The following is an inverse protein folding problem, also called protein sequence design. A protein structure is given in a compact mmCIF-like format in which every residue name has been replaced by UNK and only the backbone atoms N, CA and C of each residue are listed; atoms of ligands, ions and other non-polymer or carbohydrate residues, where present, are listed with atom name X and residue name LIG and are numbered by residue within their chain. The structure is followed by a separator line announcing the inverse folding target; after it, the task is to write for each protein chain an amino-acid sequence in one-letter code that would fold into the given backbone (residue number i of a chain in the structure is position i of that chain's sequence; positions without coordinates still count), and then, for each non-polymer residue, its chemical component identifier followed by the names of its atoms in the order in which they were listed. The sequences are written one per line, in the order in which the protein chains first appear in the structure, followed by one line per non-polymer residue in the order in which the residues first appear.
data_IF_315498294991
#
_entry.id   IF_315498294991
#
_cell.length_a   1.000
_cell.length_b   1.000
_cell.length_c   1.000
_cell.angle_alpha   90.00
_cell.angle_beta   90.00
_cell.angle_gamma   90.00
#
_symmetry.space_group_name_H-M   'P 1'
#
loop_
_entity.id
_entity.type
_entity.pdbx_description
1 polymer ?
#
# COMPACT_ATOMS: atom_id res chain seq x y z
N UNK A 1 -40.09 -16.99 -36.51
CA UNK A 1 -40.61 -16.55 -35.02
C UNK A 1 -39.48 -17.13 -34.21
N UNK A 2 -38.76 -15.64 -34.05
CA UNK A 2 -37.88 -15.77 -33.19
C UNK A 2 -37.76 -15.15 -31.84
N UNK A 3 -38.02 -15.24 -30.65
CA UNK A 3 -38.12 -14.62 -29.54
C UNK A 3 -36.36 -14.03 -28.80
N UNK A 4 -36.12 -13.15 -28.79
CA UNK A 4 -35.15 -12.40 -28.77
C UNK A 4 -35.30 -12.01 -26.97
N UNK A 5 -34.23 -12.29 -26.40
CA UNK A 5 -33.91 -12.57 -25.04
C UNK A 5 -33.00 -11.27 -24.47
N UNK A 6 -33.51 -10.32 -24.09
CA UNK A 6 -33.15 -9.06 -23.40
C UNK A 6 -32.43 -9.73 -22.54
N UNK A 7 -31.23 -9.53 -22.33
CA UNK A 7 -30.42 -9.60 -20.76
C UNK A 7 -30.45 -7.87 -20.65
N UNK A 8 -31.19 -7.50 -19.74
CA UNK A 8 -30.61 -6.27 -19.03
C UNK A 8 -29.84 -6.52 -17.94
N UNK A 9 -28.47 -6.10 -18.12
CA UNK A 9 -26.90 -5.70 -17.64
C UNK A 9 -27.25 -5.59 -16.24
N UNK A 10 -27.66 -5.59 -15.66
CA UNK A 10 -28.43 -4.95 -13.88
C UNK A 10 -26.84 -5.00 -13.06
N UNK A 11 -26.28 -2.95 -13.41
CA UNK A 11 -25.04 -3.21 -13.09
C UNK A 11 -25.33 -3.37 -11.36
N UNK A 12 -24.52 -3.60 -10.79
CA UNK A 12 -24.13 -4.23 -9.62
C UNK A 12 -24.20 -2.43 -8.35
N UNK A 13 -25.41 -2.61 -7.65
CA UNK A 13 -25.59 -1.62 -6.70
C UNK A 13 -24.50 -0.84 -6.03
N UNK A 14 -24.67 0.05 -5.87
CA UNK A 14 -23.44 0.32 -4.96
C UNK A 14 -23.63 0.26 -3.56
N UNK A 15 -23.00 -0.41 -3.26
CA UNK A 15 -22.96 -0.71 -1.90
C UNK A 15 -22.80 0.70 -0.62
N UNK A 16 -24.11 0.27 -0.26
CA UNK A 16 -23.97 1.72 0.81
C UNK A 16 -23.29 1.51 1.84
N UNK A 17 -21.91 3.00 1.53
CA UNK A 17 -21.41 2.83 2.57
C UNK A 17 -21.74 2.99 4.42
N UNK A 18 -21.94 1.35 4.76
CA UNK A 18 -21.43 1.47 6.39
C UNK A 18 -20.35 1.83 6.51
N UNK A 19 -19.97 3.64 7.13
CA UNK A 19 -18.55 3.63 7.95
C UNK A 19 -18.13 2.53 9.04
N UNK A 20 -17.73 1.52 8.67
CA UNK A 20 -17.05 0.61 9.89
C UNK A 20 -16.24 1.26 10.55
N UNK A 21 -16.64 1.07 11.77
CA UNK A 21 -15.96 1.71 13.00
C UNK A 21 -14.41 1.02 13.02
N UNK A 22 -12.96 1.37 13.62
CA UNK A 22 -11.76 0.98 13.79
C UNK A 22 -11.96 -0.48 13.98
N UNK A 23 -10.76 -1.41 12.99
CA UNK A 23 -10.71 -2.70 13.52
C UNK A 23 -9.95 -2.67 14.44
N UNK A 24 -10.13 -3.97 15.00
CA UNK A 24 -8.90 -4.71 16.17
C UNK A 24 -8.17 -5.32 15.23
N UNK A 25 -6.98 -5.29 15.91
CA UNK A 25 -6.00 -5.74 15.49
C UNK A 25 -5.88 -7.34 15.05
N UNK A 26 -5.01 -7.94 14.65
CA UNK A 26 -5.13 -9.85 14.74
C UNK A 26 -4.20 -10.40 15.93
N UNK A 27 -4.82 -11.60 16.29
CA UNK A 27 -4.49 -12.19 17.38
C UNK A 27 -4.07 -13.98 15.96
N UNK A 28 -3.60 -13.52 15.05
CA UNK A 28 -3.57 -15.01 14.33
C UNK A 28 -2.19 -14.41 13.93
N UNK A 29 -1.16 -13.66 14.28
CA UNK A 29 0.42 -13.99 13.67
C UNK A 29 1.36 -14.29 14.18
N UNK A 30 2.57 -14.69 14.05
CA UNK A 30 3.10 -15.38 14.37
C UNK A 30 3.85 -15.80 15.58
N UNK A 31 3.96 -14.58 16.71
CA UNK A 31 3.55 -14.59 18.09
C UNK A 31 2.46 -15.50 18.51
N UNK A 32 1.59 -15.41 18.47
CA UNK A 32 0.51 -16.15 18.60
C UNK A 32 0.67 -17.66 18.68
N UNK A 33 0.60 -17.98 17.58
CA UNK A 33 1.52 -19.27 17.57
C UNK A 33 2.84 -20.04 17.99
N UNK A 34 3.66 -19.22 18.44
CA UNK A 34 4.54 -19.80 19.27
C UNK A 34 4.15 -19.57 20.90
N UNK A 35 3.12 -18.85 21.33
CA UNK A 35 3.26 -18.58 22.75
C UNK A 35 3.62 -17.54 23.31
N UNK A 36 4.48 -16.56 22.16
CA UNK A 36 5.56 -15.12 22.58
C UNK A 36 4.66 -14.19 22.31
N UNK A 37 5.36 -13.31 23.01
CA UNK A 37 4.73 -12.15 22.63
C UNK A 37 5.21 -11.64 21.37
N UNK A 38 4.90 -10.15 21.04
CA UNK A 38 5.38 -10.22 19.57
C UNK A 38 6.96 -9.51 19.91
N UNK A 39 7.60 -9.58 18.50
CA UNK A 39 9.02 -9.76 18.47
C UNK A 39 9.66 -8.30 18.38
N UNK A 40 9.10 -7.57 17.66
CA UNK A 40 9.56 -6.83 16.79
C UNK A 40 8.08 -5.45 16.83
N UNK A 41 8.08 -4.43 16.70
CA UNK A 41 7.04 -3.06 16.24
C UNK A 41 6.14 -3.40 14.94
N UNK A 42 6.43 -4.12 13.85
CA UNK A 42 5.88 -4.77 12.96
C UNK A 42 4.44 -5.45 13.80
N UNK A 43 4.72 -6.39 14.86
CA UNK A 43 4.20 -7.53 14.91
C UNK A 43 3.35 -6.48 16.35
N UNK A 44 3.94 -5.68 16.66
CA UNK A 44 2.67 -4.99 17.95
C UNK A 44 2.02 -4.38 17.42
N UNK A 45 2.36 -3.48 15.81
CA UNK A 45 1.26 -2.70 15.49
C UNK A 45 0.00 -3.54 15.07
N UNK A 46 0.31 -5.13 14.14
CA UNK A 46 -0.49 -5.87 13.72
C UNK A 46 -1.41 -6.53 14.74
N UNK A 47 -0.63 -6.49 16.25
CA UNK A 47 -1.62 -7.02 17.34
C UNK A 47 -2.59 -5.59 17.65
N UNK A 48 -1.98 -4.63 17.70
CA UNK A 48 -3.27 -3.69 18.11
C UNK A 48 -3.90 -3.16 17.04
N UNK A 49 -3.76 -3.43 15.56
CA UNK A 49 -4.61 -2.55 14.27
C UNK A 49 -4.66 -3.58 13.06
N UNK A 50 -5.82 -3.46 12.68
CA UNK A 50 -5.98 -3.91 11.34
C UNK A 50 -5.37 -3.07 9.98
N UNK A 51 -4.64 -3.15 9.24
CA UNK A 51 -3.95 -3.07 8.11
C UNK A 51 -5.05 -1.69 7.25
N UNK A 52 -6.73 -2.30 7.45
CA UNK A 52 -7.86 -1.86 6.56
C UNK A 52 -7.75 -0.03 7.00
N UNK A 53 -7.66 -0.08 8.33
CA UNK A 53 -7.02 0.96 9.21
C UNK A 53 -6.31 2.28 8.79
N UNK A 54 -5.41 1.60 8.63
CA UNK A 54 -3.84 2.41 7.94
C UNK A 54 -4.94 2.96 6.11
N UNK A 55 -5.34 2.60 5.60
CA UNK A 55 -6.02 2.72 4.45
C UNK A 55 -6.94 3.61 4.40
N UNK A 56 -7.79 3.45 5.54
CA UNK A 56 -8.89 4.11 5.77
C UNK A 56 -8.00 5.77 6.02
N UNK A 57 -7.33 5.78 6.71
CA UNK A 57 -6.93 7.21 7.55
C UNK A 57 -5.85 7.95 6.53
N UNK A 58 -5.76 7.05 5.51
CA UNK A 58 -4.76 7.65 4.28
C UNK A 58 -5.64 8.67 3.50
N UNK A 59 -7.32 7.66 3.43
CA UNK A 59 -7.90 8.23 2.67
C UNK A 59 -8.91 9.39 3.12
N UNK A 60 -8.93 9.49 4.49
CA UNK A 60 -10.02 10.65 5.57
C UNK A 60 -9.34 11.49 6.13
N UNK A 61 -7.99 11.34 6.46
CA UNK A 61 -7.38 12.31 7.10
C UNK A 61 -6.28 12.90 6.26
N UNK A 62 -5.07 11.81 6.05
CA UNK A 62 -3.44 12.16 5.22
C UNK A 62 -3.82 12.66 4.19
N UNK A 63 -4.54 12.61 2.94
CA UNK A 63 -5.17 12.96 1.98
C UNK A 63 -5.04 14.57 2.20
N UNK A 64 -6.03 15.11 3.05
CA UNK A 64 -6.36 16.33 3.50
C UNK A 64 -5.44 17.01 4.00
N UNK A 65 -4.88 16.71 5.14
CA UNK A 65 -4.20 17.00 5.73
C UNK A 65 -2.44 17.52 5.77
N UNK A 66 -2.12 16.44 4.74
CA UNK A 66 -0.98 16.18 4.15
C UNK A 66 0.12 15.46 4.94
N UNK A 67 1.20 15.22 4.14
CA UNK A 67 2.34 14.25 4.26
C UNK A 67 2.87 14.87 6.24
N UNK A 68 3.17 15.54 6.26
CA UNK A 68 3.54 16.21 7.37
C UNK A 68 2.98 15.65 8.55
N UNK A 69 1.67 16.02 8.30
CA UNK A 69 0.67 15.46 9.87
C UNK A 69 0.99 13.48 10.05
N UNK A 70 1.39 12.85 9.24
CA UNK A 70 1.34 11.65 9.32
C UNK A 70 2.29 11.03 10.14
N UNK A 71 1.96 10.33 11.55
CA UNK A 71 2.94 9.93 12.48
C UNK A 71 3.86 9.04 11.73
N UNK A 72 5.47 9.17 12.38
CA UNK A 72 6.13 8.35 12.00
C UNK A 72 6.11 6.93 12.06
N UNK A 73 5.31 6.48 13.02
CA UNK A 73 4.80 5.00 13.20
C UNK A 73 4.12 4.35 11.56
N UNK A 74 3.03 5.40 11.25
CA UNK A 74 2.31 5.06 10.34
C UNK A 74 3.48 5.37 8.60
N UNK A 75 4.28 5.95 8.38
CA UNK A 75 5.25 6.28 7.42
C UNK A 75 6.24 5.01 7.13
N UNK A 76 6.72 4.53 8.70
CA UNK A 76 7.84 3.66 8.69
C UNK A 76 7.40 2.35 8.76
N UNK A 77 6.08 2.25 9.71
CA UNK A 77 6.01 0.99 9.77
C UNK A 77 4.36 0.60 9.23
N UNK A 78 3.49 1.41 9.17
CA UNK A 78 1.88 0.29 9.12
C UNK A 78 1.71 0.60 7.68
N UNK A 79 2.64 1.44 6.72
CA UNK A 79 2.16 1.66 5.38
C UNK A 79 2.67 0.68 4.67
N UNK A 80 3.92 0.10 4.90
CA UNK A 80 4.56 -1.51 4.57
C UNK A 80 2.73 -2.59 4.32
N UNK A 81 2.01 -2.54 5.18
CA UNK A 81 1.05 -3.42 5.19
C UNK A 81 0.59 -2.91 4.24
N UNK A 82 0.12 -1.95 3.11
CA UNK A 82 -0.36 -1.80 1.73
C UNK A 82 0.67 -1.70 0.53
N UNK A 83 2.42 -2.14 1.13
CA UNK A 83 2.98 -2.34 -0.20
C UNK A 83 3.50 -1.04 0.04
N UNK A 84 3.20 0.09 0.61
CA UNK A 84 3.90 1.38 0.19
C UNK A 84 5.18 1.18 1.45
N UNK A 85 6.22 1.59 0.76
CA UNK A 85 7.88 1.53 1.99
C UNK A 85 8.79 2.52 1.71
N UNK A 86 9.05 3.55 2.49
CA UNK A 86 9.87 4.75 2.57
C UNK A 86 11.15 4.07 1.29
N UNK A 87 11.58 5.16 0.67
CA UNK A 87 12.80 4.94 -0.02
C UNK A 87 14.07 5.28 0.46
N UNK A 88 15.49 4.38 0.53
CA UNK A 88 16.56 4.81 0.98
C UNK A 88 17.10 6.03 0.24
N UNK A 89 18.02 6.85 1.21
CA UNK A 89 18.46 7.57 0.33
C UNK A 89 19.52 6.98 -0.25
N UNK A 90 19.64 8.21 -1.63
CA UNK A 90 21.42 7.87 -2.62
C UNK A 90 22.27 7.15 -2.02
N UNK A 91 23.07 6.43 -2.01
CA UNK A 91 24.67 6.01 -1.85
C UNK A 91 24.56 4.75 -0.11
N UNK A 92 23.12 4.63 0.33
CA UNK A 92 22.61 3.71 1.15
C UNK A 92 22.55 2.14 0.96
N UNK A 93 23.70 1.35 1.08
CA UNK A 93 23.56 -0.06 0.85
C UNK A 93 21.93 -0.85 1.25
N UNK A 94 21.92 -1.52 0.45
CA UNK A 94 20.81 -2.37 0.21
C UNK A 94 20.99 -3.70 1.33
N UNK A 95 22.06 -3.87 1.55
CA UNK A 95 22.31 -5.28 3.02
C UNK A 95 22.31 -4.70 4.07
N UNK A 96 21.96 -3.57 4.63
CA UNK A 96 21.46 -3.07 5.99
C UNK A 96 20.51 -2.65 5.95
N UNK A 97 19.40 -2.91 5.11
CA UNK A 97 17.75 -2.27 5.52
C UNK A 97 17.48 -2.56 6.67
N UNK A 98 17.78 -3.60 7.33
CA UNK A 98 16.78 -3.98 8.25
C UNK A 98 17.78 -2.86 10.21
N UNK A 99 18.75 -2.53 9.43
CA UNK A 99 19.34 -1.84 10.58
C UNK A 99 19.51 -0.22 10.56
N UNK A 100 18.85 -0.10 9.16
CA UNK A 100 18.91 1.56 8.88
C UNK A 100 17.99 2.53 9.93
N UNK A 101 18.65 3.65 10.67
CA UNK A 101 18.09 4.80 11.03
C UNK A 101 16.86 5.03 10.28
N UNK A 102 16.25 5.98 10.92
CA UNK A 102 15.65 6.91 10.26
C UNK A 102 15.64 7.98 9.44
N UNK A 103 16.84 8.67 9.49
CA UNK A 103 17.57 9.78 8.74
C UNK A 103 18.54 8.95 7.42
N UNK A 104 18.43 7.66 7.54
CA UNK A 104 18.73 6.96 6.58
C UNK A 104 17.85 6.67 5.05
N UNK A 105 16.39 6.90 5.20
CA UNK A 105 15.25 6.80 4.86
C UNK A 105 15.23 7.94 4.18
N UNK A 106 14.55 8.11 3.05
CA UNK A 106 13.88 9.22 2.01
C UNK A 106 12.48 9.49 2.75
N UNK A 107 12.82 10.75 3.06
CA UNK A 107 11.28 11.78 3.37
C UNK A 107 10.92 11.90 2.00
N UNK A 108 11.48 12.22 1.12
CA UNK A 108 10.65 12.63 -0.64
C UNK A 108 10.38 11.52 -0.92
N UNK A 109 10.27 10.19 -1.17
CA UNK A 109 10.25 9.43 -2.32
C UNK A 109 9.73 7.69 -1.38
N UNK A 110 8.45 7.44 -2.37
CA UNK A 110 8.34 6.29 -1.51
C UNK A 110 8.33 4.84 -2.61
N UNK A 111 8.62 3.46 -2.37
CA UNK A 111 7.99 2.85 -3.29
C UNK A 111 7.19 1.66 -3.20
N UNK A 112 6.56 1.45 -4.02
CA UNK A 112 4.84 1.01 -3.78
C UNK A 112 5.62 0.03 -4.60
N UNK A 113 4.83 -1.56 -3.79
CA UNK A 113 5.13 -3.00 -4.40
C UNK A 113 3.64 -2.96 -4.68
N UNK A 114 3.43 -3.71 -5.77
CA UNK A 114 2.27 -4.04 -6.23
C UNK A 114 2.03 -4.97 -6.27
N UNK A 115 1.28 -6.09 -5.65
CA UNK A 115 0.82 -7.55 -5.65
C UNK A 115 0.43 -8.00 -6.78
N UNK A 116 0.80 -9.30 -7.21
CA UNK A 116 0.28 -10.10 -8.72
C UNK A 116 0.19 -11.10 -7.99
N UNK A 117 -1.54 -11.84 -8.95
CA UNK A 117 -1.40 -12.95 -8.03
C UNK A 117 -1.05 -14.17 -9.73
N UNK A 118 0.16 -14.94 -9.37
CA UNK A 118 0.72 -15.45 -10.06
C UNK A 118 1.48 -14.56 -11.77
N UNK A 119 1.80 -13.35 -11.36
CA UNK A 119 2.34 -12.70 -12.15
C UNK A 119 1.27 -12.39 -13.37
N UNK A 120 0.25 -12.29 -13.47
CA UNK A 120 -0.65 -12.47 -14.63
C UNK A 120 -0.78 -10.82 -14.74
N UNK A 121 -1.41 -10.14 -15.61
CA UNK A 121 -1.88 -8.95 -15.97
C UNK A 121 -2.43 -8.69 -16.82
N UNK A 122 -3.54 -8.28 -17.07
CA UNK A 122 -4.61 -7.81 -18.20
C UNK A 122 -3.91 -7.03 -18.82
N UNK A 123 -4.48 -6.58 -20.21
CA UNK A 123 -3.64 -5.57 -21.17
C UNK A 123 -4.49 -4.46 -20.83
N UNK A 124 -5.63 -3.95 -19.70
CA UNK A 124 -6.27 -3.10 -18.87
C UNK A 124 -5.52 -2.39 -17.62
N UNK A 125 -5.21 -3.69 -16.97
CA UNK A 125 -4.61 -3.55 -15.88
C UNK A 125 -2.63 -2.97 -16.27
N UNK A 126 -2.07 -3.60 -16.90
CA UNK A 126 -1.02 -3.07 -17.67
C UNK A 126 -1.00 -1.65 -18.04
N UNK A 127 -2.28 -1.29 -18.90
CA UNK A 127 -2.07 -0.04 -19.04
C UNK A 127 -2.25 1.41 -17.83
N UNK A 128 -3.43 0.78 -17.08
CA UNK A 128 -3.33 1.72 -15.44
C UNK A 128 -2.29 1.63 -14.92
N UNK A 129 -0.99 0.36 -14.51
CA UNK A 129 0.08 0.94 -14.30
C UNK A 129 0.92 1.41 -14.50
N UNK A 130 1.14 1.55 -16.44
CA UNK A 130 1.66 2.34 -16.87
C UNK A 130 1.61 3.70 -17.15
N UNK A 131 0.22 3.88 -17.02
CA UNK A 131 -0.06 5.51 -16.80
C UNK A 131 0.37 5.95 -15.21
N UNK A 132 0.33 5.16 -14.00
CA UNK A 132 0.29 5.69 -12.71
C UNK A 132 2.27 5.41 -13.10
N UNK A 133 2.80 4.63 -13.49
CA UNK A 133 3.81 4.65 -13.58
C UNK A 133 4.77 5.64 -14.03
N UNK A 134 3.69 6.24 -15.46
CA UNK A 134 4.45 7.89 -15.98
C UNK A 134 4.12 8.94 -15.39
N UNK A 135 2.94 8.92 -14.68
CA UNK A 135 2.63 10.04 -13.89
C UNK A 135 2.99 10.47 -12.64
N UNK A 136 3.90 8.85 -11.81
CA UNK A 136 3.58 9.80 -10.26
C UNK A 136 5.57 8.73 -10.23
N UNK A 137 5.47 7.88 -10.86
CA UNK A 137 6.74 6.67 -10.57
C UNK A 137 7.87 7.07 -11.91
N UNK A 138 8.36 8.18 -12.32
CA UNK A 138 9.06 8.72 -13.19
C UNK A 138 9.28 7.63 -14.83
N UNK A 139 8.35 7.00 -15.09
CA UNK A 139 7.78 6.44 -16.34
C UNK A 139 8.26 4.94 -15.98
N UNK A 140 8.97 4.32 -14.78
CA UNK A 140 9.75 3.10 -14.76
C UNK A 140 8.80 2.29 -13.80
N UNK A 141 9.00 0.98 -14.14
CA UNK A 141 8.67 0.16 -13.40
C UNK A 141 9.45 -1.64 -12.85
N UNK A 142 9.26 -1.39 -12.01
CA UNK A 142 10.92 -2.85 -11.86
C UNK A 142 9.68 -4.01 -11.54
N UNK A 143 10.30 -5.33 -11.83
CA UNK A 143 9.44 -6.78 -12.01
C UNK A 143 10.18 -7.83 -11.05
N UNK A 144 9.82 -7.60 -10.53
CA UNK A 144 10.73 -8.24 -8.90
C UNK A 144 10.48 -10.14 -9.16
N UNK A 145 11.75 -10.52 -8.54
CA UNK A 145 11.65 -12.19 -8.51
C UNK A 145 10.45 -13.20 -8.15
N UNK A 146 9.27 -12.41 -6.83
CA UNK A 146 8.28 -12.73 -6.80
C UNK A 146 7.38 -11.98 -8.16
N UNK A 147 7.39 -11.76 -9.16
CA UNK A 147 6.58 -11.59 -10.10
C UNK A 147 5.33 -10.45 -9.42
N UNK A 148 5.92 -9.54 -8.47
CA UNK A 148 5.61 -8.80 -8.41
C UNK A 148 6.17 -7.19 -8.90
N UNK A 149 5.28 -6.03 -9.26
CA UNK A 149 5.80 -5.17 -9.97
C UNK A 149 6.14 -3.85 -8.78
N UNK A 150 7.12 -2.54 -9.08
CA UNK A 150 7.48 -2.16 -8.24
C UNK A 150 7.26 -0.51 -8.56
N UNK A 151 6.97 0.28 -8.41
CA UNK A 151 7.06 1.53 -8.50
C UNK A 151 7.99 2.26 -7.67
N UNK A 152 9.09 2.67 -7.98
CA UNK A 152 10.04 3.35 -7.49
C UNK A 152 9.87 4.97 -7.65
N UNK A 153 10.38 5.96 -6.97
CA UNK A 153 10.30 7.57 -6.68
C UNK A 153 9.00 7.97 -6.62
N UNK A 154 7.87 7.37 -6.05
CA UNK A 154 6.39 7.71 -5.92
C UNK A 154 6.79 8.90 -4.80
N UNK A 155 6.19 10.11 -5.10
CA UNK A 155 6.68 11.46 -4.07
C UNK A 155 5.39 11.32 -3.44
N UNK A 156 5.60 12.11 -2.03
CA UNK A 156 4.62 12.32 -0.95
C UNK A 156 3.33 12.68 -1.75
N UNK A 157 2.49 11.96 -0.89
CA UNK A 157 0.94 12.43 -1.08
C UNK A 157 1.04 13.85 -0.20
N UNK A 158 0.83 14.85 -1.00
CA UNK A 158 0.31 15.98 -0.23
C UNK A 158 0.65 17.29 -1.42
N UNK A 159 0.78 16.75 -2.88
CA UNK A 159 0.64 18.01 -3.79
C UNK A 159 -0.04 17.16 -4.81
N UNK A 160 -1.45 17.19 -5.06
CA UNK A 160 -2.16 16.90 -6.02
C UNK A 160 -1.92 18.72 -6.63
N UNK A 161 -1.14 19.46 -7.14
CA UNK A 161 -1.65 20.40 -8.06
C UNK A 161 -3.12 20.40 -8.86
N UNK A 162 -3.81 20.58 -8.35
CA UNK A 162 -5.20 21.06 -9.33
C UNK A 162 -4.62 21.96 -10.13
#
# INVERSE_FOLDING_TARGET
MTPSADTQDKAPAAASGRVRGPRKGTDLGQWKVSGRAPLNHNEEFKAEENSLNVRQRIIDTYSKTGYASIPADDVHGRFRWLGLYTQRKQGVDGASTSKLDAESLSDEYFMQRIRLDGGQLTTEQTRVLGGISRDFARGTADVSDRQNIQLHWLRKIGRAHV
#
